data_IF_444967147980
#
_entry.id   IF_444967147980
#
_cell.length_a   1.000
_cell.length_b   1.000
_cell.length_c   1.000
_cell.angle_alpha   90.00
_cell.angle_beta   90.00
_cell.angle_gamma   90.00
#
_symmetry.space_group_name_H-M   'P 1'
#
loop_
_entity.id
_entity.type
_entity.pdbx_description
1 polymer ?
#
# COMPACT_ATOMS: atom_id res chain seq x y z
N UNK A 1 -3.12 15.23 -3.81
CA UNK A 1 -4.32 16.69 -3.96
C UNK A 1 -5.51 15.83 -2.88
N UNK A 2 -5.83 16.64 -2.02
CA UNK A 2 -7.44 16.57 -1.60
C UNK A 2 -8.51 15.97 -2.32
N UNK A 3 -8.63 14.70 -2.76
CA UNK A 3 -10.10 14.21 -3.10
C UNK A 3 -11.20 14.85 -2.40
N UNK A 4 -11.73 15.79 -2.23
CA UNK A 4 -13.19 16.66 -1.07
C UNK A 4 -13.55 16.19 -1.80
N UNK A 5 -14.43 15.09 -1.38
CA UNK A 5 -15.44 14.43 -2.07
C UNK A 5 -16.54 15.15 -1.98
N UNK A 6 -16.76 16.06 -1.04
CA UNK A 6 -17.97 17.37 -0.80
C UNK A 6 -17.62 18.53 -1.72
N UNK A 7 -16.06 19.14 -2.04
CA UNK A 7 -16.21 20.22 -3.15
C UNK A 7 -16.53 19.84 -4.64
N UNK A 8 -17.05 18.32 -4.96
CA UNK A 8 -17.70 18.13 -6.48
C UNK A 8 -19.18 18.54 -6.30
N UNK A 9 -19.76 18.41 -4.89
CA UNK A 9 -20.82 18.23 -4.14
C UNK A 9 -21.46 20.06 -3.99
N UNK A 10 -20.99 20.62 -3.94
CA UNK A 10 -20.84 22.10 -3.32
C UNK A 10 -21.25 22.93 -4.38
N UNK A 11 -21.20 22.65 -5.64
CA UNK A 11 -21.44 23.52 -6.41
C UNK A 11 -23.11 23.85 -6.72
N UNK A 12 -23.99 23.51 -6.02
CA UNK A 12 -25.44 23.36 -5.90
C UNK A 12 -25.95 23.14 -4.75
N UNK A 13 -25.04 23.95 -3.67
CA UNK A 13 -25.74 23.58 -2.16
C UNK A 13 -26.28 24.89 -1.83
N UNK A 14 -27.28 24.50 -1.03
CA UNK A 14 -28.01 25.93 -0.38
C UNK A 14 -27.09 26.78 0.62
N UNK A 15 -26.83 27.91 0.10
CA UNK A 15 -26.02 28.85 1.39
C UNK A 15 -26.47 28.36 2.81
N UNK A 16 -27.53 27.42 3.02
CA UNK A 16 -27.99 28.09 4.63
C UNK A 16 -27.85 25.82 4.46
N UNK A 17 -27.51 25.69 5.56
CA UNK A 17 -27.44 24.22 5.74
C UNK A 17 -28.23 23.78 6.82
N UNK A 18 -28.59 22.58 7.14
CA UNK A 18 -29.48 22.19 8.41
C UNK A 18 -28.85 21.60 9.53
N UNK A 19 -27.41 21.20 9.45
CA UNK A 19 -26.11 20.89 10.51
C UNK A 19 -25.94 22.39 11.10
N UNK A 20 -25.03 22.49 12.63
CA UNK A 20 -24.43 22.52 12.82
C UNK A 20 -22.72 22.36 12.47
N UNK A 21 -22.04 23.92 12.24
CA UNK A 21 -20.57 23.39 12.12
C UNK A 21 -19.54 22.72 12.89
N UNK A 22 -20.07 22.31 14.37
CA UNK A 22 -19.69 20.90 15.01
C UNK A 22 -19.79 20.13 14.43
N UNK A 23 -21.41 19.73 13.91
CA UNK A 23 -22.03 18.60 13.12
C UNK A 23 -21.13 18.22 12.33
N UNK A 24 -20.97 18.70 11.13
CA UNK A 24 -20.35 18.71 9.91
C UNK A 24 -18.45 18.40 9.91
N UNK A 25 -18.27 19.56 11.28
CA UNK A 25 -16.92 19.47 11.23
C UNK A 25 -16.47 17.76 11.56
N UNK A 26 -17.25 17.34 12.83
CA UNK A 26 -16.91 15.90 13.32
C UNK A 26 -17.20 14.53 12.52
N UNK A 27 -17.96 14.42 11.42
CA UNK A 27 -18.54 14.23 10.50
C UNK A 27 -16.90 14.27 9.37
N UNK A 28 -16.73 15.19 9.18
CA UNK A 28 -15.38 15.17 7.73
C UNK A 28 -14.01 14.98 8.97
N UNK A 29 -14.27 14.60 10.31
CA UNK A 29 -13.11 14.00 10.78
C UNK A 29 -13.19 12.18 10.35
N UNK A 30 -14.03 12.10 10.74
CA UNK A 30 -14.05 10.32 10.52
C UNK A 30 -13.86 10.06 8.88
N UNK A 31 -14.62 11.41 7.96
CA UNK A 31 -14.53 10.65 6.34
C UNK A 31 -12.82 11.16 6.05
N UNK A 32 -12.17 11.93 6.46
CA UNK A 32 -10.43 12.40 6.46
C UNK A 32 -10.03 11.05 6.72
N UNK A 33 -9.99 10.42 7.94
CA UNK A 33 -9.62 8.87 8.40
C UNK A 33 -9.98 8.03 7.69
N UNK A 34 -10.79 7.72 6.74
CA UNK A 34 -11.30 6.72 6.34
C UNK A 34 -10.46 7.18 4.71
N UNK A 35 -10.58 8.54 3.89
CA UNK A 35 -9.80 8.76 3.07
C UNK A 35 -8.15 7.90 2.88
N UNK A 36 -7.83 8.87 4.17
CA UNK A 36 -6.29 8.58 4.29
C UNK A 36 -6.22 6.82 4.42
N UNK A 37 -6.81 6.28 5.02
CA UNK A 37 -6.96 4.54 5.32
C UNK A 37 -6.94 3.76 4.24
N UNK A 38 -7.96 4.42 3.11
CA UNK A 38 -7.74 4.09 2.01
C UNK A 38 -6.48 4.28 1.01
N UNK A 39 -6.21 5.49 0.76
CA UNK A 39 -5.20 5.89 0.47
C UNK A 39 -3.74 5.19 1.11
N UNK A 40 -3.41 4.78 1.93
CA UNK A 40 -2.45 4.56 2.50
C UNK A 40 -2.51 2.95 2.13
N UNK A 41 -3.32 1.88 2.27
CA UNK A 41 -3.77 0.42 1.76
C UNK A 41 -3.73 0.58 0.51
N UNK A 42 -3.92 1.19 -0.01
CA UNK A 42 -3.70 1.27 -1.67
C UNK A 42 -2.06 1.47 -2.13
N UNK A 43 -1.40 2.70 -1.74
CA UNK A 43 0.52 2.69 -1.29
C UNK A 43 0.69 1.38 -1.65
N UNK A 44 0.64 1.10 0.20
CA UNK A 44 1.04 -0.04 0.76
C UNK A 44 1.48 -1.84 0.12
N UNK A 45 -0.43 -1.63 -1.23
CA UNK A 45 -0.37 -2.66 -2.21
C UNK A 45 0.74 -2.75 -3.06
N UNK A 46 0.31 -1.43 -3.35
CA UNK A 46 1.10 -1.29 -4.57
C UNK A 46 2.85 -1.36 -4.30
N UNK A 47 2.99 -0.59 -3.64
CA UNK A 47 5.01 -0.95 -3.27
C UNK A 47 5.41 -2.27 -2.41
N UNK A 48 4.43 -2.70 -1.94
CA UNK A 48 4.67 -4.37 -2.19
C UNK A 48 5.11 -5.27 -3.11
N UNK A 49 4.07 -5.32 -4.42
CA UNK A 49 3.74 -6.05 -5.44
C UNK A 49 5.14 -5.63 -6.23
N UNK A 50 5.55 -3.99 -5.95
CA UNK A 50 7.12 -3.47 -6.63
C UNK A 50 8.02 -4.14 -6.07
N UNK A 51 8.38 -4.28 -4.60
CA UNK A 51 9.00 -4.70 -3.72
C UNK A 51 9.34 -6.34 -4.00
N UNK A 52 8.10 -7.30 -4.38
CA UNK A 52 8.09 -8.43 -5.21
C UNK A 52 8.40 -8.61 -6.33
N UNK A 53 8.45 -7.98 -7.56
CA UNK A 53 8.69 -7.82 -8.92
C UNK A 53 10.30 -7.75 -8.57
N UNK A 54 11.14 -6.39 -7.77
CA UNK A 54 12.30 -6.34 -7.57
C UNK A 54 13.02 -7.51 -7.04
N UNK A 55 12.50 -8.16 -6.20
CA UNK A 55 12.99 -9.70 -5.50
C UNK A 55 13.00 -10.57 -6.45
N UNK A 56 12.20 -10.79 -7.33
CA UNK A 56 12.51 -12.10 -8.48
C UNK A 56 13.23 -11.41 -9.45
N UNK A 57 13.51 -10.32 -9.78
CA UNK A 57 14.52 -9.72 -10.79
C UNK A 57 15.90 -9.89 -10.08
N UNK A 58 16.43 -9.17 -8.62
CA UNK A 58 17.63 -9.85 -7.96
C UNK A 58 17.94 -10.84 -8.48
N UNK A 59 17.08 -12.47 -8.32
CA UNK A 59 16.90 -13.27 -8.21
C UNK A 59 17.20 -13.66 -9.36
N UNK A 60 16.98 -13.62 -10.39
CA UNK A 60 16.81 -13.96 -11.50
C UNK A 60 18.43 -13.77 -11.87
N UNK A 61 18.63 -12.13 -11.83
CA UNK A 61 19.92 -11.90 -12.23
C UNK A 61 21.37 -12.83 -11.26
N UNK A 62 21.03 -13.03 -10.16
CA UNK A 62 22.43 -13.85 -9.26
C UNK A 62 22.23 -15.17 -10.21
N UNK A 63 20.79 -15.84 -10.13
CA UNK A 63 21.13 -17.13 -10.97
C UNK A 63 21.76 -17.30 -12.34
N UNK A 64 21.62 -16.04 -12.92
CA UNK A 64 22.51 -15.57 -14.53
C UNK A 64 24.18 -15.70 -14.31
N UNK A 65 24.45 -14.82 -13.09
CA UNK A 65 25.69 -14.70 -12.52
C UNK A 65 25.99 -15.85 -12.16
N UNK A 66 25.59 -16.85 -11.80
CA UNK A 66 25.84 -18.26 -11.02
C UNK A 66 26.29 -18.90 -11.94
N UNK A 67 25.13 -19.16 -13.43
CA UNK A 67 24.93 -20.02 -14.45
C UNK A 67 26.40 -19.47 -15.46
N UNK A 68 26.79 -18.74 -15.55
CA UNK A 68 27.73 -17.84 -16.28
C UNK A 68 29.19 -18.40 -15.75
N UNK A 69 29.24 -18.19 -14.56
CA UNK A 69 30.52 -18.69 -13.45
C UNK A 69 31.06 -19.95 -14.06
N UNK A 70 29.83 -21.32 -13.77
CA UNK A 70 30.10 -22.41 -13.60
C UNK A 70 29.78 -22.65 -15.35
N UNK A 71 29.55 -22.09 -16.63
CA UNK A 71 29.50 -22.52 -17.85
C UNK A 71 30.93 -21.56 -18.49
N UNK A 72 32.05 -21.29 -17.25
CA UNK A 72 33.05 -20.78 -17.94
C UNK A 72 33.97 -22.19 -17.98
N UNK A 73 34.69 -21.96 -19.46
CA UNK A 73 35.93 -23.20 -19.51
C UNK A 73 36.61 -23.07 -18.66
N UNK A 74 37.29 -21.66 -17.85
CA UNK A 74 38.22 -22.13 -17.18
C UNK A 74 38.04 -22.97 -16.32
N UNK A 75 36.68 -22.81 -15.61
CA UNK A 75 36.81 -24.02 -13.93
C UNK A 75 37.33 -25.08 -14.49
N UNK A 76 37.15 -26.02 -16.14
CA UNK A 76 37.88 -27.03 -16.29
C UNK A 76 38.92 -27.22 -16.34
N UNK A 77 40.06 -26.06 -16.85
CA UNK A 77 41.55 -25.62 -16.80
C UNK A 77 42.38 -25.64 -15.65
N UNK A 78 41.77 -24.43 -14.74
CA UNK A 78 42.30 -24.29 -13.56
C UNK A 78 41.46 -25.18 -11.90
N UNK A 79 42.06 -25.59 -11.50
CA UNK A 79 41.68 -26.48 -10.54
C UNK A 79 41.24 -26.02 -9.18
N UNK A 80 42.17 -24.78 -9.06
CA UNK A 80 42.00 -23.40 -7.70
C UNK A 80 40.71 -22.47 -7.97
N UNK A 81 40.29 -22.83 -8.98
CA UNK A 81 39.05 -22.27 -9.05
C UNK A 81 38.01 -22.97 -9.16
N UNK A 82 37.90 -23.78 -9.19
CA UNK A 82 36.97 -25.40 -9.22
C UNK A 82 35.81 -24.86 -8.53
N UNK A 83 35.82 -24.23 -7.27
CA UNK A 83 35.11 -24.39 -6.02
C UNK A 83 33.95 -23.12 -6.37
N UNK A 84 34.22 -22.30 -7.20
CA UNK A 84 33.46 -21.12 -7.58
C UNK A 84 31.97 -21.76 -8.38
N UNK A 85 31.85 -22.75 -9.10
CA UNK A 85 30.89 -23.61 -9.66
C UNK A 85 29.81 -23.60 -8.08
N UNK A 86 30.01 -23.86 -7.02
CA UNK A 86 29.25 -24.10 -6.53
C UNK A 86 28.29 -22.78 -5.73
N UNK A 87 29.22 -21.69 -6.35
CA UNK A 87 27.83 -20.39 -6.72
C UNK A 87 26.53 -20.53 -7.02
N UNK A 88 26.88 -21.43 -8.22
CA UNK A 88 25.04 -21.27 -9.21
C UNK A 88 24.19 -22.12 -8.21
N UNK A 89 24.90 -23.22 -7.68
CA UNK A 89 24.32 -23.82 -6.67
C UNK A 89 23.59 -22.97 -5.69
N UNK A 90 24.10 -22.54 -4.89
CA UNK A 90 24.08 -21.19 -3.95
C UNK A 90 22.80 -20.63 -4.31
N UNK A 91 22.97 -19.87 -5.37
CA UNK A 91 22.05 -19.10 -5.71
C UNK A 91 21.03 -19.36 -6.40
N UNK A 92 21.15 -20.84 -6.73
CA UNK A 92 19.44 -21.84 -7.19
C UNK A 92 18.81 -22.12 -6.26
N UNK A 93 19.16 -22.40 -4.67
CA UNK A 93 18.59 -22.19 -3.57
C UNK A 93 18.17 -21.29 -3.14
N UNK A 94 18.75 -19.97 -3.48
CA UNK A 94 18.49 -18.38 -2.59
C UNK A 94 17.29 -18.59 -3.94
N UNK A 95 17.54 -18.75 -4.57
CA UNK A 95 16.06 -18.33 -5.78
C UNK A 95 14.79 -19.19 -5.27
N UNK A 96 14.86 -20.52 -4.94
CA UNK A 96 13.72 -21.45 -4.87
C UNK A 96 13.18 -20.60 -3.37
N UNK A 97 14.11 -19.82 -2.44
CA UNK A 97 13.73 -19.41 -0.99
C UNK A 97 13.16 -18.18 -1.40
N UNK A 98 13.25 -17.34 -2.71
CA UNK A 98 12.66 -15.92 -2.97
C UNK A 98 11.57 -16.32 -3.59
N UNK A 99 10.99 -17.73 -4.62
CA UNK A 99 9.86 -17.60 -4.66
C UNK A 99 9.12 -18.49 -3.57
N UNK A 100 9.68 -19.00 -2.58
CA UNK A 100 8.66 -19.40 -1.50
C UNK A 100 8.15 -17.42 -0.85
N UNK A 101 8.94 -16.97 -0.39
CA UNK A 101 8.99 -15.30 0.05
C UNK A 101 8.07 -14.67 -0.20
N UNK A 102 8.26 -14.45 -1.99
CA UNK A 102 7.20 -14.19 -2.72
C UNK A 102 5.65 -14.75 -2.48
N UNK A 103 5.47 -16.00 -2.83
CA UNK A 103 4.20 -17.09 -2.38
C UNK A 103 3.65 -16.51 -1.08
N UNK A 104 4.61 -16.49 0.08
CA UNK A 104 3.82 -15.82 1.22
C UNK A 104 3.40 -14.55 1.56
N UNK A 105 4.42 -13.80 0.95
CA UNK A 105 4.26 -12.51 1.07
C UNK A 105 2.50 -12.08 -0.12
N UNK A 106 2.34 -12.85 -0.77
CA UNK A 106 1.39 -13.03 -1.81
C UNK A 106 0.01 -13.13 -0.65
N UNK A 107 0.14 -13.96 -0.14
CA UNK A 107 -1.14 -14.79 1.12
C UNK A 107 -1.29 -14.05 2.24
N UNK A 108 -0.26 -13.59 2.73
CA UNK A 108 -0.19 -12.66 4.29
C UNK A 108 -0.50 -11.34 4.17
N UNK A 109 -0.18 -10.83 2.89
CA UNK A 109 -0.02 -9.28 2.51
C UNK A 109 -1.09 -9.06 1.21
N UNK A 110 -0.50 -9.07 0.55
CA UNK A 110 -0.88 -8.73 -0.80
C UNK A 110 -2.49 -8.75 -0.67
N UNK A 111 -3.16 -10.13 -0.93
CA UNK A 111 -4.47 -10.85 -0.73
C UNK A 111 -5.40 -9.80 0.09
N UNK A 112 -4.87 -10.10 1.25
CA UNK A 112 -5.52 -9.15 2.50
C UNK A 112 -5.78 -7.47 1.83
N UNK A 113 -4.69 -6.95 1.89
CA UNK A 113 -4.82 -5.76 1.33
C UNK A 113 -5.77 -5.55 0.06
N UNK A 114 -5.91 -6.23 -0.70
CA UNK A 114 -6.37 -6.23 -2.14
C UNK A 114 -7.92 -6.21 -1.64
N UNK A 115 -8.73 -7.11 -0.90
CA UNK A 115 -9.82 -7.71 0.02
C UNK A 115 -9.86 -6.52 0.81
N UNK A 116 -9.23 -5.56 1.35
CA UNK A 116 -9.85 -4.38 1.94
C UNK A 116 -9.94 -3.57 1.53
N UNK A 117 -9.02 -3.08 0.52
CA UNK A 117 -9.27 -2.15 -0.87
C UNK A 117 -10.60 -2.16 -1.36
N UNK A 118 -11.33 -3.06 -1.10
CA UNK A 118 -12.96 -3.42 -1.98
C UNK A 118 -13.90 -2.94 -1.51
N UNK A 119 -13.63 -2.84 -0.08
CA UNK A 119 -14.59 -1.96 1.00
C UNK A 119 -14.85 -0.53 0.52
N UNK A 120 -13.81 0.08 0.23
CA UNK A 120 -14.03 1.75 0.14
C UNK A 120 -14.43 2.11 -0.73
N UNK A 121 -15.21 1.36 -1.94
CA UNK A 121 -16.15 1.78 -2.91
C UNK A 121 -17.20 2.05 -2.67
N UNK A 122 -17.88 0.73 -1.57
CA UNK A 122 -19.01 1.22 -0.88
C UNK A 122 -19.08 2.05 -0.26
N UNK A 123 -18.46 2.07 0.75
CA UNK A 123 -18.46 3.24 1.97
C UNK A 123 -18.49 4.36 1.27
N UNK A 124 -17.71 5.20 -0.08
CA UNK A 124 -17.82 6.29 -0.82
C UNK A 124 -19.42 6.74 -1.52
N UNK A 125 -19.94 4.79 -1.77
CA UNK A 125 -21.51 5.06 -2.74
C UNK A 125 -22.55 5.69 -1.10
N UNK A 126 -22.01 5.04 -0.21
CA UNK A 126 -23.06 5.42 1.27
C UNK A 126 -22.05 7.05 1.77
N UNK A 127 -21.13 7.06 1.39
CA UNK A 127 -21.35 8.79 1.85
C UNK A 127 -21.85 9.21 1.18
N UNK A 128 -21.48 9.33 -0.68
CA UNK A 128 -22.93 9.98 -1.47
C UNK A 128 -23.94 9.77 -0.89
N UNK A 129 -24.64 8.93 -0.79
CA UNK A 129 -26.04 8.79 -0.38
C UNK A 129 -26.57 9.67 0.78
N UNK A 130 -25.71 9.67 1.73
CA UNK A 130 -25.67 10.40 2.43
C UNK A 130 -25.67 12.25 2.47
N UNK A 131 -24.98 12.32 1.90
CA UNK A 131 -24.90 13.64 1.24
C UNK A 131 -26.13 14.37 0.23
N UNK A 132 -26.61 13.05 -0.85
CA UNK A 132 -27.78 13.74 -1.57
C UNK A 132 -29.35 13.56 -0.41
N UNK A 133 -29.19 13.10 0.74
CA UNK A 133 -30.01 13.14 1.77
C UNK A 133 -30.07 14.38 2.16
N UNK A 134 -28.94 14.61 2.62
CA UNK A 134 -28.71 16.01 3.38
C UNK A 134 -29.12 17.18 2.25
N UNK A 135 -29.09 17.15 1.00
CA UNK A 135 -29.29 17.96 0.11
C UNK A 135 -30.39 18.21 0.28
N UNK A 136 -31.44 16.96 0.28
CA UNK A 136 -32.45 16.96 0.18
C UNK A 136 -33.47 17.78 1.61
N UNK A 137 -32.72 17.56 2.35
CA UNK A 137 -33.50 17.48 3.95
C UNK A 137 -33.42 18.97 3.64
N UNK A 138 -31.83 19.33 3.48
CA UNK A 138 -31.84 21.66 3.45
C UNK A 138 -32.88 22.11 2.19
N UNK A 139 -33.81 21.08 1.16
CA UNK A 139 -34.29 22.27 0.47
C UNK A 139 -35.54 21.71 1.00
N UNK A 140 -36.27 20.60 1.76
CA UNK A 140 -37.15 20.59 2.27
C UNK A 140 -37.65 21.72 3.23
N UNK A 141 -36.04 22.18 4.20
CA UNK A 141 -35.75 22.89 5.31
C UNK A 141 -36.35 24.33 4.77
N UNK A 142 -35.69 24.95 3.82
CA UNK A 142 -36.08 25.98 3.15
C UNK A 142 -37.13 26.29 2.45
N UNK A 143 -37.99 24.99 1.77
CA UNK A 143 -39.44 25.34 1.50
C UNK A 143 -40.42 25.42 2.64
N UNK A 144 -40.06 24.60 3.78
CA UNK A 144 -41.18 25.05 4.59
C UNK A 144 -40.78 26.21 5.40
N UNK A 145 -39.50 27.04 5.40
CA UNK A 145 -39.21 28.65 5.56
C UNK A 145 -40.25 28.91 5.22
N UNK A 146 -40.03 29.38 3.65
CA UNK A 146 -40.61 29.80 2.36
C UNK A 146 -42.08 30.29 2.51
N UNK A 147 -42.51 28.48 3.03
CA UNK A 147 -44.43 28.87 3.26
C UNK A 147 -44.49 29.36 4.83
N UNK A 148 -43.97 29.05 6.09
CA UNK A 148 -44.39 29.97 6.93
C UNK A 148 -43.80 31.24 6.43
N UNK A 149 -42.96 32.49 6.01
CA UNK A 149 -43.11 33.58 5.71
C UNK A 149 -44.19 33.88 4.73
N UNK A 150 -45.20 33.41 4.61
CA UNK A 150 -46.37 33.83 3.60
C UNK A 150 -47.18 33.85 4.19
N UNK A 151 -48.55 34.62 4.04
CA UNK A 151 -49.49 35.49 4.73
C UNK A 151 -50.88 33.88 4.63
N UNK A 152 -51.19 34.06 6.25
CA UNK A 152 -51.88 32.32 6.21
C UNK A 152 -53.11 32.55 5.97
N UNK A 153 -53.20 32.30 4.74
CA UNK A 153 -54.29 31.81 4.07
C UNK A 153 -54.92 30.57 4.12
N UNK A 154 -55.95 30.10 4.24
CA UNK A 154 -56.31 28.52 4.20
C UNK A 154 -55.73 27.91 3.31
N UNK A 155 -55.57 28.35 1.83
CA UNK A 155 -55.07 27.36 0.84
C UNK A 155 -53.12 27.51 1.12
N UNK A 156 -52.90 28.77 2.02
CA UNK A 156 -51.06 28.51 2.47
C UNK A 156 -51.16 26.88 3.37
N UNK A 157 -51.81 27.79 4.34
CA UNK A 157 -51.70 26.71 5.79
C UNK A 157 -52.06 25.21 5.07
N UNK A 158 -52.91 25.12 4.28
CA UNK A 158 -53.11 23.50 3.73
C UNK A 158 -51.37 22.46 3.03
N UNK A 159 -51.08 23.75 2.05
CA UNK A 159 -49.87 23.43 1.00
C UNK A 159 -48.39 23.11 2.46
N UNK A 160 -48.58 24.12 3.68
CA UNK A 160 -47.31 24.27 4.39
C UNK A 160 -47.61 23.05 5.34
N UNK A 161 -48.64 22.24 6.04
CA UNK A 161 -48.86 21.72 6.86
C UNK A 161 -49.40 19.80 6.05
N UNK A 162 -49.69 19.91 4.76
CA UNK A 162 -49.77 18.79 4.49
C UNK A 162 -48.45 18.28 3.34
N UNK A 163 -47.93 19.16 2.94
CA UNK A 163 -47.12 18.90 1.56
C UNK A 163 -45.82 19.27 2.14
N UNK A 164 -45.51 20.35 2.78
CA UNK A 164 -44.40 20.38 3.07
C UNK A 164 -43.44 20.26 4.23
N UNK A 165 -44.04 20.05 5.35
CA UNK A 165 -43.90 19.74 6.37
C UNK A 165 -43.78 18.03 6.25
N UNK A 166 -44.53 17.48 5.82
CA UNK A 166 -44.67 15.78 6.13
C UNK A 166 -43.50 15.49 5.02
N UNK A 167 -43.41 16.05 3.79
CA UNK A 167 -41.86 15.92 3.10
C UNK A 167 -40.73 16.16 3.54
N UNK A 168 -40.58 17.78 4.87
CA UNK A 168 -39.25 17.47 5.59
C UNK A 168 -38.93 16.65 6.43
N UNK A 169 -40.48 15.96 7.15
CA UNK A 169 -40.01 14.81 8.02
C UNK A 169 -39.49 13.64 7.27
N UNK A 170 -39.79 13.31 6.37
CA UNK A 170 -39.56 12.47 5.12
C UNK A 170 -38.03 12.23 4.77
N UNK A 171 -38.13 13.62 4.73
CA UNK A 171 -35.79 13.45 4.29
C UNK A 171 -35.25 13.96 5.48
N UNK A 172 -35.86 13.86 6.76
CA UNK A 172 -35.13 13.91 7.92
C UNK A 172 -35.09 12.82 8.53
N UNK A 173 -35.77 11.98 8.21
CA UNK A 173 -36.02 10.70 9.10
C UNK A 173 -35.11 9.84 8.53
N UNK A 174 -34.41 9.97 6.62
CA UNK A 174 -34.15 9.65 5.73
C UNK A 174 -32.60 9.98 6.46
N UNK A 175 -32.13 10.96 6.07
CA UNK A 175 -31.01 11.60 6.89
C UNK A 175 -30.26 11.21 7.95
N UNK A 176 -31.23 11.59 8.79
CA UNK A 176 -31.05 11.05 10.21
C UNK A 176 -30.70 9.57 10.23
N UNK A 177 -31.03 8.75 9.92
CA UNK A 177 -30.73 7.21 9.74
C UNK A 177 -29.42 6.91 8.74
N UNK A 178 -29.13 7.45 7.62
CA UNK A 178 -27.67 7.05 7.45
C UNK A 178 -26.54 8.01 7.68
N UNK A 179 -27.30 9.18 8.12
CA UNK A 179 -25.62 9.81 8.80
C UNK A 179 -25.57 9.03 10.61
N UNK A 180 -26.77 8.07 11.12
CA UNK A 180 -26.14 8.04 12.69
C UNK A 180 -25.57 6.89 12.59
N UNK A 181 -26.12 5.98 11.13
CA UNK A 181 -25.42 4.29 10.41
C UNK A 181 -23.65 5.06 10.48
N UNK A 182 -23.41 6.16 9.98
CA UNK A 182 -22.06 6.52 9.17
C UNK A 182 -20.97 6.88 10.11
N UNK A 183 -22.04 7.82 11.36
CA UNK A 183 -21.19 8.03 12.77
C UNK A 183 -20.98 6.91 13.25
N UNK A 184 -21.51 5.93 13.39
CA UNK A 184 -20.72 4.67 14.22
C UNK A 184 -19.97 3.78 13.62
N UNK A 185 -20.75 3.49 12.40
CA UNK A 185 -19.64 2.35 11.46
C UNK A 185 -18.47 3.27 10.90
N UNK A 186 -18.43 4.17 10.57
CA UNK A 186 -16.77 4.88 10.33
C UNK A 186 -15.88 4.65 11.10
N UNK A 187 -16.02 4.99 12.50
CA UNK A 187 -15.34 4.53 13.69
C UNK A 187 -15.19 3.23 13.98
N UNK A 188 -16.06 2.16 13.68
CA UNK A 188 -15.72 1.17 14.25
C UNK A 188 -14.84 0.75 12.81
N UNK A 189 -15.41 0.57 11.66
CA UNK A 189 -14.45 0.18 10.80
C UNK A 189 -12.76 0.69 10.60
N UNK A 190 -12.89 2.10 11.28
CA UNK A 190 -11.20 2.60 11.10
C UNK A 190 -10.75 1.25 12.28
N UNK A 191 -11.35 1.37 13.59
CA UNK A 191 -10.19 0.57 14.58
C UNK A 191 -10.53 -0.60 14.38
N UNK A 192 -11.40 -1.39 13.67
CA UNK A 192 -11.09 -2.49 13.35
C UNK A 192 -9.71 -2.98 12.46
N UNK A 193 -9.11 -1.84 11.73
CA UNK A 193 -8.36 -2.06 11.17
C UNK A 193 -7.38 -2.74 11.63
N UNK A 194 -7.14 -2.85 12.94
CA UNK A 194 -5.88 -2.87 13.84
C UNK A 194 -5.72 -4.16 13.84
N UNK A 195 -6.98 -4.88 14.28
CA UNK A 195 -7.07 -6.25 14.08
C UNK A 195 -7.31 -6.99 12.93
N UNK A 196 -7.17 -6.42 11.81
CA UNK A 196 -6.94 -7.08 10.36
C UNK A 196 -5.12 -6.82 10.50
N UNK A 197 -4.99 -5.84 10.10
CA UNK A 197 -3.73 -5.66 9.92
C UNK A 197 -2.65 -6.17 10.30
N UNK A 198 -2.50 -6.18 12.01
CA UNK A 198 -1.65 -6.63 12.71
C UNK A 198 -1.19 -8.32 12.27
N UNK A 199 -2.21 -9.03 12.29
CA UNK A 199 -1.35 -10.44 11.86
C UNK A 199 -1.02 -10.93 10.34
N UNK A 200 -1.32 -9.57 9.33
CA UNK A 200 -0.54 -9.62 8.34
C UNK A 200 0.46 -9.15 8.02
N UNK A 201 1.14 -8.29 9.12
CA UNK A 201 2.43 -7.61 9.34
C UNK A 201 3.52 -8.55 9.81
N UNK A 202 2.42 -9.71 11.08
CA UNK A 202 3.27 -10.24 12.00
C UNK A 202 3.77 -11.54 10.98
N UNK A 203 2.68 -11.83 9.99
CA UNK A 203 3.12 -13.41 9.18
C UNK A 203 4.09 -12.23 7.90
N UNK A 204 4.12 -11.09 7.67
CA UNK A 204 5.14 -10.96 6.56
C UNK A 204 6.47 -11.23 7.35
N UNK A 205 6.61 -10.51 8.72
CA UNK A 205 7.96 -9.75 8.97
C UNK A 205 8.87 -11.90 9.60
N UNK A 206 7.68 -13.00 9.87
CA UNK A 206 7.97 -14.04 9.93
C UNK A 206 8.58 -14.96 9.24
N UNK A 207 7.89 -14.55 7.99
CA UNK A 207 8.20 -14.81 6.20
C UNK A 207 9.79 -14.52 5.84
N UNK A 208 9.66 -13.18 6.05
CA UNK A 208 11.02 -12.51 5.96
C UNK A 208 12.02 -12.94 6.81
N UNK A 209 12.05 -13.32 8.14
CA UNK A 209 13.23 -14.02 9.01
C UNK A 209 13.47 -15.58 8.35
N UNK A 210 12.57 -16.12 8.10
CA UNK A 210 12.98 -17.18 7.53
C UNK A 210 13.55 -17.33 6.64
N UNK A 211 12.84 -16.25 5.44
CA UNK A 211 13.87 -16.47 3.90
C UNK A 211 15.27 -15.99 4.08
N UNK A 212 15.64 -14.57 5.11
CA UNK A 212 16.71 -14.05 5.30
C UNK A 212 18.20 -15.09 5.85
N UNK A 213 17.41 -16.04 7.07
CA UNK A 213 18.07 -17.09 8.23
C UNK A 213 18.39 -18.11 6.83
N UNK A 214 17.82 -18.28 6.06
CA UNK A 214 18.30 -19.50 4.72
C UNK A 214 18.88 -19.19 3.91
N UNK A 215 19.05 -17.46 3.55
CA UNK A 215 20.11 -17.25 2.82
C UNK A 215 21.14 -16.96 3.08
N UNK A 216 21.22 -16.58 4.74
CA UNK A 216 22.30 -16.23 5.12
C UNK A 216 22.82 -17.89 5.81
N UNK A 217 22.36 -18.85 6.03
CA UNK A 217 23.04 -20.30 6.10
C UNK A 217 23.58 -20.76 4.50
N UNK A 218 23.05 -20.65 3.56
CA UNK A 218 23.67 -21.25 2.28
C UNK A 218 24.81 -20.47 1.79
N UNK A 219 24.56 -19.01 2.69
CA UNK A 219 26.10 -18.24 2.26
C UNK A 219 27.16 -18.45 3.40
N UNK A 220 27.03 -19.23 4.19
CA UNK A 220 27.77 -19.18 5.38
C UNK A 220 28.30 -20.85 5.14
N UNK A 221 27.67 -21.25 4.34
CA UNK A 221 27.97 -22.91 4.15
C UNK A 221 28.68 -22.39 2.62
N UNK A 222 28.82 -22.06 1.55
CA UNK A 222 29.85 -21.76 0.72
C UNK A 222 30.77 -20.69 1.01
N UNK A 223 30.91 -19.97 1.99
CA UNK A 223 32.14 -18.96 2.34
C UNK A 223 33.01 -19.50 2.60
N UNK A 224 33.44 -20.86 3.15
CA UNK A 224 34.96 -21.81 3.35
C UNK A 224 35.39 -21.95 1.78
N UNK A 225 34.15 -22.43 0.89
CA UNK A 225 34.62 -23.13 -0.19
C UNK A 225 35.29 -22.42 -1.27
N UNK A 226 34.80 -21.05 -1.26
CA UNK A 226 35.90 -19.85 -1.64
C UNK A 226 36.84 -19.43 -1.19
N UNK A 227 37.46 -20.23 -0.06
CA UNK A 227 38.85 -19.93 0.47
C UNK A 227 38.63 -18.56 1.43
N UNK A 228 37.25 -18.09 1.84
CA UNK A 228 37.22 -16.85 2.24
C UNK A 228 38.25 -16.61 3.92
N UNK A 229 38.56 -15.65 3.81
CA UNK A 229 39.65 -15.11 4.12
C UNK A 229 38.71 -13.99 5.11
N UNK A 230 38.90 -14.56 6.87
CA UNK A 230 38.14 -13.76 8.21
C UNK A 230 39.25 -12.54 7.81
N UNK A 231 40.01 -11.91 7.38
CA UNK A 231 39.96 -10.66 7.37
C UNK A 231 39.54 -9.94 6.42
N UNK A 232 38.82 -9.04 6.90
CA UNK A 232 38.02 -7.75 6.27
C UNK A 232 39.13 -6.99 5.97
N UNK A 233 39.53 -6.85 4.85
CA UNK A 233 40.64 -6.06 4.41
C UNK A 233 39.19 -4.57 4.08
N UNK A 234 40.33 -3.47 4.15
CA UNK A 234 39.26 -2.05 3.71
C UNK A 234 39.10 -2.09 2.24
N UNK A 235 37.65 -1.13 2.10
CA UNK A 235 37.17 -1.48 0.90
C UNK A 235 38.83 -0.71 0.31
N UNK A 236 39.61 0.66 0.74
CA UNK A 236 40.78 0.94 0.27
C UNK A 236 41.99 0.25 -0.12
N UNK A 237 41.80 -0.38 1.06
CA UNK A 237 43.52 -1.66 0.99
C UNK A 237 43.20 -2.14 -0.25
N UNK A 238 41.69 -2.93 -0.62
CA UNK A 238 41.35 -3.88 -1.65
C UNK A 238 41.23 -2.83 -3.01
N UNK A 239 40.83 -1.72 -2.54
CA UNK A 239 40.89 -0.86 -4.21
C UNK A 239 42.65 -0.65 -4.73
N UNK A 240 43.62 -0.87 -3.67
CA UNK A 240 45.05 -0.62 -4.04
C UNK A 240 45.80 -2.04 -4.59
N UNK A 241 44.93 -3.18 -3.68
CA UNK A 241 45.44 -4.35 -4.06
C UNK A 241 44.60 -4.67 -5.46
N UNK A 242 43.70 -4.50 -6.27
CA UNK A 242 43.40 -4.22 -7.23
C UNK A 242 44.19 -3.62 -8.40
N UNK A 243 44.60 -2.30 -8.18
CA UNK A 243 45.40 -1.36 -8.74
C UNK A 243 46.55 -1.66 -8.93
N UNK A 244 47.37 -2.10 -8.11
CA UNK A 244 48.77 -3.01 -7.94
C UNK A 244 48.52 -3.99 -8.82
N UNK A 245 47.53 -4.90 -8.83
CA UNK A 245 47.62 -5.88 -9.94
C UNK A 245 47.20 -5.44 -11.27
N UNK A 246 46.49 -4.58 -11.26
CA UNK A 246 46.16 -4.55 -12.55
C UNK A 246 47.20 -3.57 -12.99
N UNK A 247 48.16 -2.80 -12.77
CA UNK A 247 49.76 -1.98 -13.29
C UNK A 247 50.88 -3.10 -13.38
N UNK A 248 50.80 -3.86 -12.70
CA UNK A 248 51.77 -5.68 -12.94
C UNK A 248 51.24 -6.07 -14.02
N UNK A 249 50.24 -6.38 -14.48
CA UNK A 249 49.45 -6.62 -15.34
C UNK A 249 49.80 -5.96 -16.59
N UNK A 250 49.64 -4.38 -16.51
CA UNK A 250 49.80 -3.74 -17.51
C UNK A 250 51.91 -3.12 -17.85
N UNK A 251 52.36 -3.55 -17.02
CA UNK A 251 53.99 -3.82 -17.52
C UNK A 251 54.57 -4.87 -18.02
N UNK A 252 53.37 -5.76 -18.21
CA UNK A 252 53.48 -7.01 -19.44
C UNK A 252 54.21 -6.50 -20.64
N UNK A 253 55.50 -6.88 -21.39
CA UNK A 253 56.00 -6.54 -22.34
C UNK A 253 54.80 -6.29 -23.60
N UNK A 254 53.64 -7.23 -23.22
CA UNK A 254 52.69 -7.70 -24.38
C UNK A 254 51.46 -6.61 -24.28
N UNK A 255 51.55 -5.78 -23.81
CA UNK A 255 50.45 -4.83 -23.13
C UNK A 255 50.87 -3.20 -23.35
N UNK A 256 52.35 -3.31 -23.49
CA UNK A 256 52.82 -1.86 -23.53
C UNK A 256 52.69 -1.75 -25.49
N UNK A 257 52.10 -0.69 -25.50
CA UNK A 257 52.03 0.47 -26.78
C UNK A 257 53.04 0.97 -27.27
N UNK A 258 53.66 0.39 -28.77
CA UNK A 258 54.77 1.26 -28.66
C UNK A 258 54.76 2.41 -29.05
#
# INVERSE_FOLDING_TARGET
MSWNIFSRFTSNAPKKTVLSKEEEAEFNREVTKIEVLDDATKRLYKDLKKSMEAMATLSKHQCRIGHNLAASPVLNTEPDLKSLEMISKSVGQIEEHTHELNSQTTKVMVEPMKKFTLIFPNIYLTLKKREQCLQEYTRCQVKVEKYEDKERTGQNLAKLTTVAKKSLETAKESFEKINSELMKELPDFFEGRLDYFQPCFEALIKSQIEYYTKCFKIYAELAPELEYRETVISDEDFEDQIQQKMADIRALSIVVDD
#
